data_IF_660198382655
#
_entry.id   IF_660198382655
#
_cell.length_a   1.000
_cell.length_b   1.000
_cell.length_c   1.000
_cell.angle_alpha   90.00
_cell.angle_beta   90.00
_cell.angle_gamma   90.00
#
_symmetry.space_group_name_H-M   'P 1'
#
loop_
_entity.id
_entity.type
_entity.pdbx_description
1 polymer ?
#
# COMPACT_ATOMS: atom_id res chain seq x y z
N UNK A 1 5.35 0.88 -5.74
CA UNK A 1 4.40 1.34 -5.39
C UNK A 1 2.97 0.83 -6.36
N UNK A 2 2.11 0.30 -6.09
CA UNK A 2 1.19 -0.55 -7.02
C UNK A 2 -0.01 0.16 -6.98
N UNK A 3 -0.90 0.07 -8.17
CA UNK A 3 -2.16 0.49 -8.42
C UNK A 3 -2.97 0.31 -8.15
N UNK A 4 -4.17 0.03 -7.36
CA UNK A 4 -5.09 -0.10 -7.29
C UNK A 4 -6.52 0.22 -7.81
N UNK A 5 -7.54 -0.35 -8.91
CA UNK A 5 -8.84 0.61 -9.14
C UNK A 5 -9.25 0.16 -8.29
N UNK A 6 -10.63 1.37 -7.33
CA UNK A 6 -11.52 1.50 -6.56
C UNK A 6 -12.77 1.97 -7.17
N UNK A 7 -13.75 1.15 -7.50
CA UNK A 7 -15.11 0.82 -7.96
C UNK A 7 -16.06 0.79 -7.53
N UNK A 8 -17.36 1.83 -8.42
CA UNK A 8 -18.27 2.07 -7.36
C UNK A 8 -19.43 1.41 -8.90
N UNK A 9 -20.75 1.33 -8.36
CA UNK A 9 -21.86 0.74 -9.13
C UNK A 9 -22.36 1.64 -10.50
N UNK A 10 -21.94 3.13 -10.47
CA UNK A 10 -22.13 4.48 -10.99
C UNK A 10 -21.26 4.31 -11.99
N UNK A 11 -20.38 3.39 -12.53
CA UNK A 11 -18.79 3.04 -13.31
C UNK A 11 -17.80 3.80 -13.23
N UNK A 12 -17.79 4.71 -11.70
CA UNK A 12 -16.80 5.28 -11.14
C UNK A 12 -16.29 4.27 -11.08
N UNK A 13 -14.62 4.95 -11.81
CA UNK A 13 -13.31 4.15 -11.57
C UNK A 13 -12.44 5.32 -11.16
N UNK A 14 -11.89 4.95 -9.68
CA UNK A 14 -10.67 6.05 -8.91
C UNK A 14 -9.32 4.91 -9.53
N UNK A 15 -8.04 5.34 -9.39
CA UNK A 15 -7.05 5.10 -9.23
C UNK A 15 -6.49 5.25 -8.00
N UNK A 16 -5.95 4.33 -6.79
CA UNK A 16 -5.70 4.20 -5.87
C UNK A 16 -3.91 3.59 -5.63
N UNK A 17 -3.05 4.40 -4.98
CA UNK A 17 -1.57 4.12 -5.23
C UNK A 17 -1.19 3.44 -3.99
N UNK A 18 -1.00 2.83 -4.01
CA UNK A 18 -0.40 1.83 -2.47
C UNK A 18 1.13 1.93 -2.52
N UNK A 19 1.65 2.53 -1.19
CA UNK A 19 3.08 2.32 -1.28
C UNK A 19 3.58 0.91 -0.12
N UNK A 20 4.33 0.12 -0.73
CA UNK A 20 4.45 -1.09 -0.15
C UNK A 20 6.11 -0.59 0.34
N UNK A 21 6.57 -0.56 1.57
CA UNK A 21 7.61 -0.81 2.40
C UNK A 21 7.96 -2.06 2.96
N UNK A 22 8.39 -2.88 1.82
CA UNK A 22 8.73 -4.43 2.83
C UNK A 22 10.44 -4.70 2.95
N UNK A 23 10.36 -5.35 4.09
CA UNK A 23 11.90 -5.90 4.57
C UNK A 23 11.80 -7.04 5.27
N UNK A 24 12.04 -7.83 4.63
CA UNK A 24 11.42 -9.46 4.94
C UNK A 24 12.64 -9.84 6.09
N UNK A 25 11.73 -10.46 7.52
CA UNK A 25 11.88 -10.96 8.12
C UNK A 25 13.71 -12.34 7.90
N UNK A 26 13.99 -12.81 6.79
CA UNK A 26 15.15 -13.13 6.48
C UNK A 26 16.10 -12.61 6.30
N UNK A 27 15.84 -11.30 6.08
CA UNK A 27 17.05 -10.07 5.63
C UNK A 27 18.15 -10.07 6.71
N UNK A 28 19.54 -9.98 6.32
CA UNK A 28 20.57 -9.59 7.56
C UNK A 28 20.05 -8.76 8.56
N UNK A 29 20.16 -8.36 9.72
CA UNK A 29 19.88 -7.40 10.40
C UNK A 29 20.67 -5.52 10.21
N UNK A 30 21.75 -5.92 9.31
CA UNK A 30 22.96 -4.98 8.98
C UNK A 30 21.86 -4.44 7.65
N UNK A 31 21.49 -5.36 6.64
CA UNK A 31 20.78 -4.67 5.63
C UNK A 31 19.38 -4.09 6.09
N UNK A 32 18.70 -4.94 6.93
CA UNK A 32 17.31 -4.27 7.63
C UNK A 32 17.49 -3.00 7.98
N UNK A 33 18.13 -2.75 8.65
CA UNK A 33 18.99 -0.93 9.22
C UNK A 33 19.02 0.00 7.91
N UNK A 34 19.94 -0.60 7.15
CA UNK A 34 20.18 -0.05 5.92
C UNK A 34 18.86 0.28 5.04
N UNK A 35 18.45 0.31 4.65
CA UNK A 35 16.79 0.38 4.32
C UNK A 35 15.69 0.78 4.90
N UNK A 36 15.80 0.87 6.24
CA UNK A 36 14.74 1.67 7.24
C UNK A 36 15.61 2.53 7.14
N UNK A 37 17.02 2.86 6.70
CA UNK A 37 17.28 4.55 7.10
C UNK A 37 17.27 5.27 5.47
N UNK A 38 16.71 4.74 4.56
CA UNK A 38 16.50 5.04 3.30
C UNK A 38 14.82 5.14 3.25
N UNK A 39 14.11 4.63 3.94
CA UNK A 39 12.84 5.10 3.98
C UNK A 39 12.27 6.28 3.75
N UNK A 40 12.52 7.35 4.31
CA UNK A 40 11.96 8.59 4.39
C UNK A 40 12.23 9.08 2.90
N UNK A 41 13.63 8.74 1.91
CA UNK A 41 14.32 9.63 0.82
C UNK A 41 13.40 8.94 -0.14
N UNK A 42 12.62 7.16 -0.19
CA UNK A 42 12.01 7.03 -0.91
C UNK A 42 10.72 7.13 -0.64
N UNK A 43 10.32 7.54 0.64
CA UNK A 43 8.85 8.34 0.81
C UNK A 43 8.53 9.42 -0.29
N UNK A 44 9.33 10.49 -0.09
CA UNK A 44 9.78 11.79 -0.94
C UNK A 44 9.73 11.68 -2.47
N UNK A 45 10.11 10.11 -2.73
CA UNK A 45 10.28 10.14 -4.07
C UNK A 45 9.21 9.82 -4.65
N UNK A 46 8.75 8.65 -3.97
CA UNK A 46 6.94 8.09 -4.29
C UNK A 46 6.06 8.73 -3.56
N UNK A 47 6.23 9.73 -3.89
CA UNK A 47 4.55 10.97 -3.30
C UNK A 47 3.44 10.69 -4.19
N UNK A 48 2.49 10.92 -3.27
CA UNK A 48 0.91 10.70 -4.04
C UNK A 48 0.83 9.65 -3.94
N UNK A 49 0.92 8.80 -2.92
CA UNK A 49 0.44 7.19 -2.89
C UNK A 49 -0.71 7.95 -1.79
N UNK A 50 -1.87 6.80 -1.87
CA UNK A 50 -2.80 7.25 -1.05
C UNK A 50 -2.84 6.79 0.34
N UNK A 51 -2.31 5.29 0.39
CA UNK A 51 -1.91 4.42 1.45
C UNK A 51 -0.23 3.98 1.82
N UNK A 52 0.26 4.05 3.04
CA UNK A 52 1.18 3.24 2.87
C UNK A 52 1.23 1.68 3.37
N UNK A 53 2.27 1.13 3.18
CA UNK A 53 2.17 0.32 3.69
C UNK A 53 3.25 -0.69 4.62
N UNK A 54 3.55 -1.16 5.77
CA UNK A 54 4.85 -1.39 6.09
C UNK A 54 4.78 -2.91 6.58
N UNK A 55 5.74 -3.60 5.45
CA UNK A 55 5.40 -5.38 5.46
C UNK A 55 6.77 -5.76 5.93
N UNK A 56 6.41 -6.95 6.46
CA UNK A 56 8.12 -7.92 7.11
C UNK A 56 7.95 -9.10 6.70
N UNK A 57 6.75 -9.81 5.77
CA UNK A 57 6.35 -11.13 5.78
C UNK A 57 5.56 -11.01 4.76
N UNK A 58 5.04 -11.64 4.00
CA UNK A 58 3.97 -12.03 2.83
C UNK A 58 2.49 -12.19 2.42
N UNK A 59 2.80 -12.76 4.00
CA UNK A 59 1.10 -12.60 4.48
C UNK A 59 0.44 -11.43 4.91
N UNK A 60 1.13 -10.68 5.66
CA UNK A 60 1.17 -9.03 5.99
C UNK A 60 0.52 -8.63 4.75
N UNK A 61 0.65 -9.03 2.74
CA UNK A 61 0.52 -8.11 1.78
C UNK A 61 -0.48 -8.77 1.37
N UNK A 62 -1.75 -9.39 1.69
CA UNK A 62 -3.08 -9.76 1.02
C UNK A 62 -3.52 -9.12 0.63
N UNK A 63 -4.41 -8.98 -0.16
CA UNK A 63 -5.46 -8.07 -0.79
C UNK A 63 -6.14 -8.02 -0.27
N UNK A 64 -6.85 -8.66 1.18
CA UNK A 64 -8.04 -8.32 1.67
C UNK A 64 -7.11 -7.29 2.61
N UNK A 65 -6.57 -7.11 3.32
CA UNK A 65 -5.25 -6.26 4.24
C UNK A 65 -5.14 -5.28 3.54
N UNK A 66 -4.71 -4.84 2.31
CA UNK A 66 -4.87 -3.58 1.82
C UNK A 66 -6.22 -2.86 1.49
N UNK A 67 -7.31 -4.03 1.18
CA UNK A 67 -8.83 -3.31 1.14
C UNK A 67 -9.27 -2.28 2.50
N UNK A 68 -8.59 -3.55 3.48
CA UNK A 68 -8.87 -2.64 4.76
C UNK A 68 -8.87 -1.59 5.18
N UNK A 69 -7.15 -1.62 5.06
CA UNK A 69 -6.44 -0.33 4.96
C UNK A 69 -7.50 1.26 4.13
N UNK A 70 -7.66 0.47 2.66
CA UNK A 70 -7.92 1.38 1.62
C UNK A 70 -9.47 1.87 2.31
N UNK A 71 -10.28 0.80 2.77
CA UNK A 71 -11.97 1.09 3.24
C UNK A 71 -11.59 1.95 4.35
N UNK A 72 -10.74 1.87 5.31
CA UNK A 72 -10.99 2.26 6.20
C UNK A 72 -10.22 4.16 6.20
N UNK A 73 -9.28 4.50 5.14
CA UNK A 73 -9.41 5.24 4.70
C UNK A 73 -10.27 6.16 3.41
N UNK A 74 -11.32 5.68 3.54
CA UNK A 74 -11.63 5.97 2.27
C UNK A 74 -12.78 7.45 2.79
N UNK A 75 -12.94 7.79 3.98
CA UNK A 75 -13.74 9.12 4.69
C UNK A 75 -14.55 8.97 4.03
N UNK A 76 -15.73 10.21 3.60
CA UNK A 76 -17.15 9.59 3.30
C UNK A 76 -17.85 9.07 2.18
N UNK A 77 -17.05 8.98 1.20
CA UNK A 77 -17.18 7.89 0.04
C UNK A 77 -16.95 6.57 0.12
N UNK A 78 -16.88 5.41 0.58
CA UNK A 78 -16.40 4.10 0.08
C UNK A 78 -16.59 3.66 -0.89
N UNK A 79 -15.82 3.02 -1.06
CA UNK A 79 -15.98 2.50 -2.78
C UNK A 79 -16.87 0.88 -2.67
N UNK A 80 -17.27 0.37 -3.45
CA UNK A 80 -18.32 -0.97 -3.35
C UNK A 80 -17.01 -2.11 -3.61
N UNK A 81 -16.00 -2.27 -4.42
CA UNK A 81 -14.93 -2.59 -4.72
C UNK A 81 -13.27 -2.14 -5.09
N UNK A 82 -12.53 -3.23 -4.87
CA UNK A 82 -11.31 -2.72 -5.65
C UNK A 82 -10.57 -4.33 -6.39
N UNK A 83 -9.90 -3.43 -7.20
CA UNK A 83 -9.39 -4.51 -8.47
C UNK A 83 -8.14 -4.49 -8.53
N UNK A 84 -6.93 -5.39 -8.06
CA UNK A 84 -5.94 -5.83 -8.51
C UNK A 84 -5.43 -5.86 -9.70
N UNK A 85 -4.44 -5.36 -10.64
CA UNK A 85 -4.39 -5.74 -12.00
C UNK A 85 -3.04 -4.73 -12.47
#
# INVERSE_FOLDING_TARGET
VIRVRAVDDYGSQRAKFVYINYVGVAVPTLRAARASMHKHDFERLFNGYHIQIYANSQEELSEDNIIAVLQACAGAHKPQAYEFA
#
